data_IF_819697337227
#
_entry.id   IF_819697337227
#
_cell.length_a   1.000
_cell.length_b   1.000
_cell.length_c   1.000
_cell.angle_alpha   90.00
_cell.angle_beta   90.00
_cell.angle_gamma   90.00
#
_symmetry.space_group_name_H-M   'P 1'
#
loop_
_entity.id
_entity.type
_entity.pdbx_description
1 polymer ?
#
# COMPACT_ATOMS: atom_id res chain seq x y z
N UNK A 1 -11.47 23.06 -7.49
CA UNK A 1 -12.55 22.32 -7.62
C UNK A 1 -11.80 20.83 -7.59
N UNK A 2 -11.80 20.85 -8.69
CA UNK A 2 -11.30 19.06 -9.27
C UNK A 2 -10.31 18.86 -8.67
N UNK A 3 -8.86 19.47 -8.25
CA UNK A 3 -8.15 18.87 -7.23
C UNK A 3 -8.26 18.23 -5.92
N UNK A 4 -8.96 19.45 -5.08
CA UNK A 4 -9.62 19.06 -3.89
C UNK A 4 -10.81 17.86 -4.06
N UNK A 5 -11.65 17.74 -5.21
CA UNK A 5 -12.56 16.98 -5.27
C UNK A 5 -11.93 15.37 -5.54
N UNK A 6 -11.01 15.16 -6.38
CA UNK A 6 -10.53 14.13 -6.76
C UNK A 6 -9.55 13.30 -5.56
N UNK A 7 -8.93 14.84 -4.67
CA UNK A 7 -7.88 14.22 -3.88
C UNK A 7 -9.48 13.26 -2.79
N UNK A 8 -10.16 13.98 -2.42
CA UNK A 8 -11.21 13.51 -1.13
C UNK A 8 -11.48 11.92 -2.03
N UNK A 9 -12.20 12.01 -2.94
CA UNK A 9 -12.31 11.03 -3.58
C UNK A 9 -11.08 9.94 -3.28
N UNK A 10 -9.98 10.00 -4.29
CA UNK A 10 -8.96 8.82 -3.51
C UNK A 10 -8.47 8.29 -2.20
N UNK A 11 -8.76 9.16 -1.32
CA UNK A 11 -8.80 9.60 0.06
C UNK A 11 -9.88 8.42 0.83
N UNK A 12 -11.10 8.43 0.43
CA UNK A 12 -12.46 7.78 0.21
C UNK A 12 -11.84 6.51 0.03
N UNK A 13 -11.39 6.67 -1.23
CA UNK A 13 -11.35 4.65 -1.59
C UNK A 13 -10.17 3.98 -0.68
N UNK A 14 -9.04 5.07 -0.50
CA UNK A 14 -8.15 4.61 0.47
C UNK A 14 -8.68 3.57 1.41
N UNK A 15 -9.22 4.61 2.20
CA UNK A 15 -9.82 4.70 3.23
C UNK A 15 -10.78 2.93 3.29
N UNK A 16 -11.75 2.72 2.44
CA UNK A 16 -12.65 2.21 2.09
C UNK A 16 -12.28 0.70 1.91
N UNK A 17 -11.15 0.63 0.60
CA UNK A 17 -10.38 -0.57 1.04
C UNK A 17 -9.33 -1.00 1.57
N UNK A 18 -9.11 -0.11 2.48
CA UNK A 18 -8.11 -0.38 4.07
C UNK A 18 -9.56 -1.05 4.67
N UNK A 19 -10.46 -0.22 4.92
CA UNK A 19 -11.12 -0.79 6.33
C UNK A 19 -12.00 -2.37 5.52
N UNK A 20 -12.47 -2.75 4.73
CA UNK A 20 -12.70 -3.92 3.76
C UNK A 20 -11.70 -5.22 4.08
N UNK A 21 -10.81 -4.94 3.92
CA UNK A 21 -9.64 -5.70 3.90
C UNK A 21 -9.34 -6.12 5.15
N UNK A 22 -9.52 -5.66 6.27
CA UNK A 22 -9.49 -5.28 7.96
C UNK A 22 -10.79 -6.01 8.60
N UNK A 23 -11.91 -6.06 7.94
CA UNK A 23 -13.48 -6.60 7.82
C UNK A 23 -13.18 -8.00 7.26
N UNK A 24 -12.51 -8.17 6.17
CA UNK A 24 -12.53 -9.85 5.89
C UNK A 24 -11.45 -10.13 6.75
N UNK A 25 -10.23 -10.07 7.51
CA UNK A 25 -9.32 -10.13 8.44
C UNK A 25 -9.88 -11.06 9.41
N UNK A 26 -10.70 -9.80 10.06
CA UNK A 26 -11.73 -9.91 11.13
C UNK A 26 -13.16 -10.74 11.21
N UNK A 27 -13.10 -11.24 10.22
CA UNK A 27 -14.55 -11.65 9.44
C UNK A 27 -15.68 -11.00 10.34
N UNK A 28 -15.65 -9.68 10.07
CA UNK A 28 -17.09 -8.95 10.33
C UNK A 28 -17.97 -8.92 9.03
N UNK A 29 -19.23 -9.43 9.74
CA UNK A 29 -20.01 -9.92 8.96
C UNK A 29 -21.10 -8.66 8.41
N UNK A 30 -21.12 -7.43 8.99
CA UNK A 30 -21.77 -6.27 8.64
C UNK A 30 -21.19 -5.10 7.42
N UNK A 31 -21.58 -4.57 6.49
CA UNK A 31 -20.86 -3.63 5.60
C UNK A 31 -20.62 -2.64 6.08
N UNK A 32 -19.21 -2.88 6.82
CA UNK A 32 -18.57 -1.18 7.15
C UNK A 32 -17.91 -0.45 6.01
N UNK A 33 -18.82 -0.62 4.93
CA UNK A 33 -18.52 0.72 3.92
C UNK A 33 -19.45 1.88 4.06
N UNK A 34 -20.41 1.61 4.45
CA UNK A 34 -21.02 2.54 5.41
C UNK A 34 -20.90 3.74 6.43
N UNK A 35 -19.82 2.72 7.39
CA UNK A 35 -18.94 3.42 8.23
C UNK A 35 -17.80 4.32 7.47
N UNK A 36 -17.50 4.41 6.50
CA UNK A 36 -16.35 4.56 5.92
C UNK A 36 -16.95 5.80 4.99
N UNK A 37 -18.29 5.72 3.96
CA UNK A 37 -18.86 6.58 3.74
C UNK A 37 -19.30 7.94 4.72
N UNK A 38 -20.01 7.53 5.67
CA UNK A 38 -20.62 8.76 6.41
C UNK A 38 -19.56 9.10 7.42
N UNK A 39 -18.62 9.00 7.67
CA UNK A 39 -16.86 9.18 8.07
C UNK A 39 -16.81 10.31 6.88
N UNK A 40 -16.34 9.78 6.04
CA UNK A 40 -16.26 10.87 5.19
C UNK A 40 -16.70 11.84 4.56
N UNK A 41 -18.14 11.70 4.77
CA UNK A 41 -19.23 12.83 4.14
C UNK A 41 -19.27 13.76 5.41
N UNK A 42 -18.82 13.39 7.15
CA UNK A 42 -18.63 13.95 8.17
C UNK A 42 -17.08 15.05 8.18
N UNK A 43 -15.99 14.32 7.74
CA UNK A 43 -15.07 14.58 7.61
C UNK A 43 -15.21 15.63 6.46
N UNK A 44 -15.53 15.67 5.73
CA UNK A 44 -15.95 16.68 4.37
C UNK A 44 -16.70 18.41 4.94
N UNK A 45 -17.20 17.96 5.38
CA UNK A 45 -18.49 19.06 6.05
C UNK A 45 -17.76 19.53 7.06
N UNK A 46 -17.25 18.96 7.84
CA UNK A 46 -16.92 19.59 9.28
C UNK A 46 -15.04 20.61 8.80
N UNK A 47 -14.35 19.84 8.07
CA UNK A 47 -13.46 20.80 6.73
C UNK A 47 -14.20 21.84 6.27
N UNK A 48 -14.97 21.63 5.95
CA UNK A 48 -15.85 23.20 5.18
C UNK A 48 -16.22 24.03 6.02
N UNK A 49 -16.10 23.94 7.29
CA UNK A 49 -17.06 25.01 8.59
C UNK A 49 -16.03 25.25 9.04
N UNK A 50 -15.33 24.51 9.57
CA UNK A 50 -13.71 24.33 10.40
C UNK A 50 -12.49 25.48 10.08
N UNK A 51 -12.73 26.41 10.74
CA UNK A 51 -11.27 27.00 10.97
C UNK A 51 -9.70 26.54 10.52
N UNK A 52 -9.14 27.05 9.50
CA UNK A 52 -8.33 26.47 8.49
C UNK A 52 -7.26 25.96 9.68
N UNK A 53 -7.28 27.00 10.25
CA UNK A 53 -5.67 26.41 11.01
C UNK A 53 -5.56 25.27 12.06
N UNK A 54 -7.00 25.24 12.63
CA UNK A 54 -7.31 23.71 13.33
C UNK A 54 -7.55 22.65 12.45
N UNK A 55 -8.05 22.45 11.52
CA UNK A 55 -7.79 21.56 10.50
C UNK A 55 -6.26 21.23 9.79
N UNK A 56 -5.78 22.09 9.40
CA UNK A 56 -4.02 22.06 9.40
C UNK A 56 -3.50 21.08 10.40
N UNK A 57 -3.70 22.07 12.12
CA UNK A 57 -3.31 21.43 13.34
C UNK A 57 -3.28 19.68 13.39
N UNK A 58 -4.67 19.24 13.11
CA UNK A 58 -5.07 17.78 13.31
C UNK A 58 -4.55 17.08 11.69
N UNK A 59 -4.49 17.71 10.46
CA UNK A 59 -3.84 17.04 9.48
C UNK A 59 -2.66 16.55 9.68
N UNK A 60 -1.59 17.93 10.21
CA UNK A 60 0.01 17.56 10.91
C UNK A 60 0.23 16.14 12.12
N UNK A 61 -0.60 16.61 12.59
CA UNK A 61 -0.93 14.92 13.35
C UNK A 61 -0.95 13.57 12.76
N UNK A 62 -1.85 13.82 11.67
CA UNK A 62 -2.39 12.71 11.12
C UNK A 62 -1.27 11.99 10.44
N UNK A 63 -0.53 12.85 9.46
CA UNK A 63 0.56 12.59 8.45
C UNK A 63 2.03 12.67 9.47
N UNK A 64 1.92 12.95 10.73
CA UNK A 64 3.11 12.80 11.42
C UNK A 64 3.27 11.27 12.17
N UNK A 65 2.05 10.62 12.28
CA UNK A 65 1.23 9.66 12.74
C UNK A 65 1.84 8.52 11.73
N UNK A 66 1.00 8.37 10.94
CA UNK A 66 0.95 7.91 9.29
C UNK A 66 2.61 7.59 8.82
N UNK A 67 3.29 9.01 9.10
CA UNK A 67 4.83 8.92 8.93
C UNK A 67 6.02 7.87 9.87
N UNK A 68 5.18 8.34 10.77
CA UNK A 68 5.97 7.02 12.09
C UNK A 68 6.17 5.81 12.19
N UNK A 69 4.29 5.62 11.84
CA UNK A 69 4.42 3.93 11.61
C UNK A 69 4.93 3.30 10.46
N UNK A 70 4.80 4.23 9.02
CA UNK A 70 5.60 4.02 8.19
C UNK A 70 7.62 3.54 8.10
N UNK A 71 8.07 4.43 8.88
CA UNK A 71 9.48 4.73 8.99
C UNK A 71 9.50 3.08 9.73
N UNK A 72 8.80 3.17 11.15
CA UNK A 72 9.14 1.93 12.21
C UNK A 72 8.71 1.06 11.38
N UNK A 73 7.95 0.54 10.51
CA UNK A 73 7.99 -0.40 9.63
C UNK A 73 8.91 -1.22 8.74
N UNK A 74 9.51 0.05 8.30
CA UNK A 74 10.36 0.35 7.16
C UNK A 74 12.19 -0.56 7.97
N UNK A 75 12.25 0.39 9.18
CA UNK A 75 12.92 -0.23 9.82
C UNK A 75 13.16 -1.45 10.30
N UNK A 76 12.20 -2.49 10.80
CA UNK A 76 11.84 -3.49 11.57
C UNK A 76 11.79 -4.42 10.43
N UNK A 77 11.40 -4.20 9.06
CA UNK A 77 11.53 -5.02 7.40
C UNK A 77 13.03 -4.87 6.88
N UNK A 78 13.43 -4.27 7.35
CA UNK A 78 14.90 -3.28 6.96
C UNK A 78 16.53 -4.54 8.17
N UNK A 79 15.53 -4.16 9.33
CA UNK A 79 17.01 -5.10 10.47
C UNK A 79 16.17 -6.63 10.44
N UNK A 80 14.96 -7.18 10.61
CA UNK A 80 14.03 -8.16 10.46
C UNK A 80 14.93 -9.36 9.16
N UNK A 81 13.97 -8.79 8.14
CA UNK A 81 13.83 -9.58 6.98
C UNK A 81 14.57 -9.26 6.08
N UNK A 82 16.38 -8.77 6.49
CA UNK A 82 17.14 -9.03 5.34
C UNK A 82 17.17 -8.07 4.29
N UNK A 83 16.54 -7.13 4.42
CA UNK A 83 16.71 -6.06 3.66
C UNK A 83 15.84 -7.08 2.09
N UNK A 84 14.97 -7.25 1.91
CA UNK A 84 14.54 -8.04 0.65
C UNK A 84 14.39 -6.39 -0.72
N UNK A 85 13.81 -5.09 0.05
CA UNK A 85 13.49 -4.26 -1.10
C UNK A 85 14.72 -3.99 -1.66
N UNK A 86 16.16 -3.91 -1.29
CA UNK A 86 17.54 -3.27 -1.63
C UNK A 86 17.43 -4.84 -2.40
N UNK A 87 17.78 -6.26 -2.51
CA UNK A 87 17.47 -7.13 -3.51
C UNK A 87 17.00 -7.42 -4.27
N UNK A 88 15.71 -7.13 -4.11
CA UNK A 88 14.60 -6.66 -5.35
C UNK A 88 14.69 -5.19 -6.43
N UNK A 89 15.56 -4.40 -5.73
CA UNK A 89 15.64 -3.38 -6.05
C UNK A 89 17.23 -3.19 -7.14
N UNK A 90 18.17 -3.90 -6.49
CA UNK A 90 19.50 -4.75 -7.49
C UNK A 90 19.19 -5.44 -8.65
N UNK A 91 18.09 -6.31 -8.34
CA UNK A 91 17.62 -7.35 -9.38
C UNK A 91 17.13 -6.81 -10.54
N UNK A 92 16.13 -5.74 -10.03
CA UNK A 92 16.00 -4.47 -11.22
C UNK A 92 16.47 -3.97 -11.70
N UNK A 93 17.48 -3.21 -11.35
CA UNK A 93 18.49 -2.69 -11.83
C UNK A 93 19.62 -2.98 -12.77
N UNK A 94 19.66 -4.75 -12.27
CA UNK A 94 20.84 -5.88 -12.89
C UNK A 94 19.73 -5.86 -14.48
N UNK A 95 18.55 -5.79 -14.47
CA UNK A 95 17.48 -6.49 -15.61
C UNK A 95 17.41 -5.40 -16.85
N UNK A 96 17.51 -3.66 -16.00
CA UNK A 96 17.39 -2.74 -16.57
C UNK A 96 18.86 -2.75 -17.59
N UNK A 97 20.70 -2.45 -16.81
CA UNK A 97 21.52 -2.37 -17.18
C UNK A 97 21.43 -3.44 -18.15
N UNK A 98 20.80 -4.35 -18.27
CA UNK A 98 20.69 -5.91 -19.30
C UNK A 98 20.24 -5.57 -20.27
N UNK A 99 19.27 -4.61 -20.54
CA UNK A 99 18.15 -4.03 -21.70
C UNK A 99 16.91 -5.77 -21.45
N UNK A 100 16.82 -5.76 -20.58
CA UNK A 100 16.06 -6.87 -20.69
C UNK A 100 14.50 -6.70 -21.24
N UNK A 101 14.43 -6.90 -22.49
CA UNK A 101 13.12 -7.09 -22.74
C UNK A 101 11.68 -7.42 -21.78
N UNK A 102 12.13 -8.00 -20.88
CA UNK A 102 10.89 -8.69 -19.95
C UNK A 102 11.27 -7.95 -18.62
N UNK A 103 10.85 -7.50 -17.95
CA UNK A 103 11.11 -7.48 -16.32
C UNK A 103 10.69 -8.64 -15.36
N UNK A 104 11.64 -9.69 -14.80
CA UNK A 104 10.70 -10.59 -13.93
C UNK A 104 11.31 -10.38 -12.74
N UNK A 105 10.47 -11.21 -11.99
CA UNK A 105 11.00 -10.75 -10.58
C UNK A 105 10.73 -12.57 -9.98
N UNK A 106 11.75 -13.15 -9.65
CA UNK A 106 12.18 -14.55 -9.11
C UNK A 106 12.47 -13.94 -6.97
N UNK A 107 11.32 -14.11 -6.43
CA UNK A 107 11.51 -13.94 -4.76
C UNK A 107 12.43 -15.33 -4.34
N UNK A 108 12.45 -16.34 -5.25
CA UNK A 108 13.28 -17.21 -4.22
C UNK A 108 14.66 -17.36 -4.81
N UNK A 109 14.79 -16.98 -5.78
CA UNK A 109 16.43 -16.70 -6.38
C UNK A 109 17.12 -15.47 -5.49
N UNK A 110 16.45 -14.44 -4.93
CA UNK A 110 16.99 -13.36 -4.25
C UNK A 110 16.77 -13.82 -2.62
N UNK A 111 16.23 -15.03 -2.41
CA UNK A 111 16.16 -15.03 -0.91
C UNK A 111 15.35 -14.70 -0.21
N UNK A 112 13.82 -14.59 -0.74
CA UNK A 112 12.83 -13.70 -0.19
C UNK A 112 11.74 -14.49 -0.04
N UNK A 113 11.79 -14.87 1.19
CA UNK A 113 10.41 -15.87 1.45
C UNK A 113 9.21 -15.38 1.89
N UNK A 114 8.40 -16.13 1.53
CA UNK A 114 7.00 -16.05 1.67
C UNK A 114 5.58 -14.91 0.64
N UNK A 115 6.94 -14.73 -0.37
CA UNK A 115 6.20 -13.92 -1.68
C UNK A 115 5.67 -15.02 -2.29
N UNK A 116 4.10 -15.49 -1.96
CA UNK A 116 3.68 -16.51 -2.09
C UNK A 116 2.83 -16.20 -3.61
N UNK A 117 2.54 -15.05 -3.80
CA UNK A 117 1.62 -14.35 -5.05
C UNK A 117 3.15 -14.71 -6.44
N UNK A 118 4.01 -14.36 -6.13
CA UNK A 118 5.51 -14.19 -6.92
C UNK A 118 5.91 -15.53 -7.22
N UNK A 119 5.81 -16.65 -6.00
CA UNK A 119 6.57 -17.37 -6.47
C UNK A 119 5.11 -18.68 -7.53
N UNK A 120 3.90 -18.21 -7.48
CA UNK A 120 3.00 -19.06 -7.96
C UNK A 120 3.12 -19.02 -9.44
N UNK A 121 3.73 -16.98 -9.27
CA UNK A 121 3.38 -16.77 -11.09
C UNK A 121 4.58 -16.73 -11.92
N UNK A 122 5.66 -17.52 -11.25
CA UNK A 122 7.18 -18.24 -11.63
C UNK A 122 6.47 -19.18 -11.93
N UNK A 123 6.29 -20.32 -11.07
CA UNK A 123 5.47 -21.76 -11.60
C UNK A 123 4.81 -21.81 -12.83
N UNK A 124 3.76 -20.88 -12.89
CA UNK A 124 2.64 -20.75 -13.73
C UNK A 124 3.66 -20.47 -15.27
N UNK A 125 4.66 -19.47 -15.12
CA UNK A 125 5.26 -19.47 -16.20
C UNK A 125 6.27 -20.12 -17.10
N UNK A 126 6.68 -20.78 -15.79
CA UNK A 126 7.58 -21.86 -16.07
C UNK A 126 7.26 -22.98 -17.11
N UNK A 127 5.38 -23.65 -16.65
CA UNK A 127 4.57 -24.62 -17.28
C UNK A 127 4.17 -24.14 -18.33
N UNK A 128 4.40 -22.71 -19.22
CA UNK A 128 4.09 -22.66 -20.56
C UNK A 128 5.36 -22.25 -21.78
N UNK A 129 6.88 -22.61 -21.55
CA UNK A 129 8.07 -22.78 -22.24
C UNK A 129 7.82 -24.08 -22.69
N UNK A 130 7.50 -24.11 -23.79
CA UNK A 130 7.80 -25.72 -24.64
C UNK A 130 9.58 -26.40 -24.57
N UNK A 131 9.27 -27.17 -24.15
CA UNK A 131 11.14 -27.89 -24.30
C UNK A 131 11.47 -28.14 -25.71
#
# INVERSE_FOLDING_TARGET
>A
FFFAFTTILAYYYIAETNVLYLARKFRWKRDVTLVVKLSAMLAVTYGAIGSAGYIWKLGDIGVGLNAWLNIIGLVIIFFTAGRPTIRALRDYERQQQENAAVYTFDPQALGIKNATFWEERVKAGQDKSPS
#
